data_IF_766307589655
#
_entry.id   IF_766307589655
#
_cell.length_a   1.000
_cell.length_b   1.000
_cell.length_c   1.000
_cell.angle_alpha   90.00
_cell.angle_beta   90.00
_cell.angle_gamma   90.00
#
_symmetry.space_group_name_H-M   'P 1'
#
loop_
_entity.id
_entity.type
_entity.pdbx_description
1 polymer ?
#
# COMPACT_ATOMS: atom_id res chain seq x y z
N UNK A 1 -0.60 -25.21 -12.19
CA UNK A 1 -1.70 -24.64 -11.76
C UNK A 1 -1.32 -22.90 -11.80
N UNK A 2 -2.28 -22.18 -12.03
CA UNK A 2 -2.13 -20.87 -12.46
C UNK A 2 -1.06 -20.68 -10.91
N UNK A 3 -0.43 -19.80 -11.04
CA UNK A 3 0.12 -19.30 -10.00
C UNK A 3 -0.86 -17.91 -9.25
N UNK A 4 -1.02 -17.85 -8.57
CA UNK A 4 -1.50 -16.30 -7.67
C UNK A 4 -1.06 -15.06 -8.23
N UNK A 5 -1.90 -14.18 -8.46
CA UNK A 5 -1.61 -12.87 -8.59
C UNK A 5 -1.89 -11.89 -7.69
N UNK A 6 -0.44 -11.18 -7.71
CA UNK A 6 -0.71 -9.81 -6.46
C UNK A 6 -0.72 -8.44 -7.39
N UNK A 7 -2.26 -7.69 -7.07
CA UNK A 7 -1.66 -5.75 -7.48
C UNK A 7 -0.66 -5.43 -6.70
N UNK A 8 0.28 -4.69 -6.24
CA UNK A 8 0.55 -3.45 -5.84
C UNK A 8 0.36 -2.08 -6.06
N UNK A 9 -0.39 -1.24 -5.47
CA UNK A 9 -0.25 -0.07 -6.12
C UNK A 9 1.10 0.70 -5.85
N UNK A 10 1.29 1.72 -6.90
CA UNK A 10 2.68 2.25 -6.46
C UNK A 10 3.99 1.94 -5.76
N UNK A 11 4.39 0.56 -6.41
CA UNK A 11 4.71 -0.36 -6.28
C UNK A 11 6.69 -0.26 -6.75
N UNK A 12 7.02 0.79 -7.54
CA UNK A 12 8.52 1.42 -8.41
C UNK A 12 9.45 1.34 -7.11
N UNK A 13 9.21 1.53 -6.27
CA UNK A 13 9.95 2.16 -5.24
C UNK A 13 9.51 1.64 -3.85
N UNK A 14 10.51 1.80 -2.66
CA UNK A 14 10.46 1.91 -1.74
C UNK A 14 9.50 0.96 -0.90
N UNK A 15 8.31 0.84 -0.03
CA UNK A 15 7.60 -0.09 0.56
C UNK A 15 7.09 -1.25 -0.50
N UNK A 16 6.39 -0.66 -1.40
CA UNK A 16 5.17 -1.14 -2.44
C UNK A 16 6.57 -1.57 -3.20
N UNK A 17 7.88 -1.63 -3.62
CA UNK A 17 8.79 -2.70 -4.21
C UNK A 17 9.01 -3.92 -3.04
N UNK A 18 9.31 -3.67 -1.72
CA UNK A 18 9.76 -4.72 -1.03
C UNK A 18 8.11 -5.73 -0.93
N UNK A 19 7.11 -5.40 -0.94
CA UNK A 19 5.69 -6.31 -1.04
C UNK A 19 6.39 -6.46 -2.68
N UNK A 20 6.31 -6.16 -3.33
CA UNK A 20 6.52 -6.89 -4.94
C UNK A 20 7.66 -8.30 -4.68
N UNK A 21 8.49 -7.85 -3.89
CA UNK A 21 10.02 -8.67 -4.08
C UNK A 21 9.38 -10.01 -3.01
N UNK A 22 8.97 -9.61 -2.07
CA UNK A 22 7.91 -10.70 -0.47
C UNK A 22 7.10 -11.21 -1.47
N UNK A 23 6.39 -10.95 -2.45
CA UNK A 23 4.95 -11.91 -2.91
C UNK A 23 5.59 -13.00 -3.88
N UNK A 24 6.51 -11.90 -5.06
CA UNK A 24 7.58 -12.95 -6.00
C UNK A 24 8.49 -14.14 -5.66
N UNK A 25 8.67 -13.71 -4.76
CA UNK A 25 9.19 -15.24 -3.83
C UNK A 25 8.68 -15.73 -2.67
N UNK A 26 7.66 -15.32 -2.95
CA UNK A 26 6.78 -16.87 -2.55
C UNK A 26 5.86 -17.39 -3.46
N UNK A 27 6.23 -16.65 -4.81
CA UNK A 27 5.93 -17.87 -5.83
C UNK A 27 4.31 -17.29 -6.99
N UNK A 28 4.11 -16.21 -6.32
CA UNK A 28 2.95 -14.97 -7.22
C UNK A 28 3.39 -14.24 -8.65
N UNK A 29 2.79 -14.22 -9.34
CA UNK A 29 2.85 -13.39 -10.30
C UNK A 29 2.70 -11.98 -9.69
N UNK A 30 3.21 -10.83 -10.29
CA UNK A 30 3.37 -9.18 -10.00
C UNK A 30 2.56 -8.23 -10.94
N UNK A 31 2.07 -7.54 -10.29
CA UNK A 31 1.82 -6.86 -11.45
C UNK A 31 2.20 -5.01 -10.33
N UNK A 32 2.89 -4.41 -11.15
CA UNK A 32 3.84 -3.31 -10.64
C UNK A 32 3.24 -2.38 -11.10
N UNK A 33 2.60 -0.92 -10.47
CA UNK A 33 2.19 0.41 -11.08
C UNK A 33 3.08 1.26 -10.03
N UNK A 34 3.46 2.64 -11.40
CA UNK A 34 4.26 3.29 -11.29
C UNK A 34 3.53 4.67 -12.10
N UNK A 35 3.09 5.96 -11.28
CA UNK A 35 2.86 6.81 -11.62
C UNK A 35 4.09 7.72 -12.46
N UNK A 36 5.09 8.32 -11.54
CA UNK A 36 6.46 8.73 -12.38
C UNK A 36 7.82 7.96 -12.01
N UNK A 37 7.85 7.35 -11.19
CA UNK A 37 8.98 6.24 -11.16
C UNK A 37 9.36 4.66 -12.85
N UNK A 38 8.93 5.60 -13.50
CA UNK A 38 9.16 4.20 -14.88
C UNK A 38 10.72 3.79 -14.58
N UNK A 39 11.52 3.71 -14.73
CA UNK A 39 12.72 2.83 -15.02
C UNK A 39 13.05 2.36 -13.75
N UNK A 40 12.28 2.78 -12.86
CA UNK A 40 12.72 1.59 -11.06
C UNK A 40 11.46 0.23 -11.16
N UNK A 41 10.20 0.99 -11.89
CA UNK A 41 9.38 0.12 -12.19
C UNK A 41 9.95 -1.53 -12.95
N UNK A 42 10.57 -0.88 -14.09
CA UNK A 42 11.50 -1.76 -14.98
C UNK A 42 12.60 -2.59 -14.62
N UNK A 43 13.23 -2.04 -13.71
CA UNK A 43 14.26 -2.47 -13.09
C UNK A 43 14.10 -3.56 -12.12
N UNK A 44 12.92 -2.99 -11.28
CA UNK A 44 12.28 -4.08 -10.39
C UNK A 44 11.47 -5.40 -10.78
N UNK A 45 11.13 -4.95 -12.01
CA UNK A 45 10.58 -6.00 -13.37
C UNK A 45 11.73 -7.09 -13.73
N UNK A 46 12.93 -6.58 -13.99
CA UNK A 46 14.01 -7.42 -14.22
C UNK A 46 14.85 -8.19 -13.26
N UNK A 47 14.53 -7.83 -12.30
CA UNK A 47 14.96 -8.34 -11.50
C UNK A 47 13.96 -9.52 -10.60
N UNK A 48 12.80 -9.52 -10.30
CA UNK A 48 12.16 -10.52 -10.16
C UNK A 48 11.69 -11.27 -11.04
N UNK A 49 11.90 -11.26 -12.60
CA UNK A 49 11.97 -11.99 -13.34
C UNK A 49 13.44 -12.63 -13.32
N UNK A 50 14.37 -12.29 -13.15
CA UNK A 50 15.65 -12.86 -13.49
C UNK A 50 16.07 -13.56 -12.02
N UNK A 51 15.56 -13.49 -10.85
CA UNK A 51 15.42 -14.20 -9.47
C UNK A 51 14.25 -15.17 -9.21
N UNK A 52 13.53 -15.18 -9.97
CA UNK A 52 12.27 -15.68 -9.32
C UNK A 52 11.44 -16.54 -10.59
N UNK A 53 10.64 -17.87 -10.15
CA UNK A 53 10.24 -17.99 -11.65
C UNK A 53 8.60 -17.91 -11.73
N UNK A 54 8.36 -16.53 -11.69
CA UNK A 54 7.24 -16.11 -11.56
C UNK A 54 7.26 -14.42 -12.84
N UNK A 55 6.07 -14.38 -13.23
CA UNK A 55 5.61 -13.20 -14.30
C UNK A 55 5.29 -11.86 -13.69
N UNK A 56 6.05 -10.64 -14.00
CA UNK A 56 5.58 -9.23 -13.55
C UNK A 56 5.05 -8.52 -14.81
N UNK A 57 3.84 -7.96 -14.26
CA UNK A 57 3.84 -6.84 -14.89
C UNK A 57 3.60 -5.53 -14.56
N UNK A 58 4.45 -4.57 -15.56
CA UNK A 58 4.43 -2.84 -15.27
C UNK A 58 3.67 -2.39 -15.93
N UNK A 59 2.79 -1.81 -15.35
CA UNK A 59 1.60 -0.68 -16.08
C UNK A 59 1.95 0.52 -15.03
N UNK A 60 1.77 2.06 -16.08
CA UNK A 60 1.28 3.22 -15.62
C UNK A 60 -0.18 3.16 -15.23
N UNK A 61 0.01 3.54 -13.85
CA UNK A 61 -1.07 4.06 -13.46
C UNK A 61 -1.73 5.41 -12.33
N UNK A 62 -2.14 6.20 -12.46
CA UNK A 62 -2.43 7.45 -11.73
C UNK A 62 -4.28 7.09 -10.94
N UNK A 63 -3.70 6.50 -9.99
CA UNK A 63 -5.02 5.94 -9.04
C UNK A 63 -5.74 7.28 -8.97
N UNK A 64 -5.57 8.48 -9.19
CA UNK A 64 -7.03 8.98 -8.89
C UNK A 64 -7.76 9.40 -10.32
N UNK A 65 -7.43 8.59 -11.67
CA UNK A 65 -7.79 8.61 -12.88
C UNK A 65 -8.80 7.17 -12.66
N UNK A 66 -10.13 6.90 -12.99
CA UNK A 66 -10.98 5.87 -13.00
C UNK A 66 -10.65 5.06 -14.52
N UNK A 67 -9.73 5.84 -15.85
CA UNK A 67 -9.36 5.38 -16.67
C UNK A 67 -8.03 4.69 -16.53
N UNK A 68 -7.33 5.09 -15.34
CA UNK A 68 -5.89 4.36 -15.72
C UNK A 68 -6.26 2.93 -14.60
N UNK A 69 -7.41 2.87 -14.24
CA UNK A 69 -7.85 2.10 -13.19
C UNK A 69 -8.25 0.68 -13.71
N UNK A 70 -9.39 1.41 -14.83
CA UNK A 70 -9.94 0.40 -16.22
C UNK A 70 -9.05 -0.23 -17.16
N UNK A 71 -7.67 0.37 -17.78
CA UNK A 71 -6.68 0.19 -18.18
C UNK A 71 -5.67 -0.78 -17.38
N UNK A 72 -5.88 -0.82 -16.03
CA UNK A 72 -4.97 -1.80 -15.20
C UNK A 72 -5.70 -3.27 -15.25
N UNK A 73 -6.85 -3.10 -14.96
CA UNK A 73 -7.90 -4.37 -15.00
C UNK A 73 -7.89 -4.96 -16.57
N UNK A 74 -8.18 -4.50 -17.30
CA UNK A 74 -7.92 -5.10 -18.82
C UNK A 74 -6.71 -5.52 -18.47
N UNK A 75 -5.29 -5.12 -18.11
CA UNK A 75 -4.20 -5.69 -19.11
C UNK A 75 -4.10 -7.24 -17.87
N UNK A 76 -4.01 -6.63 -16.69
CA UNK A 76 -4.27 -7.84 -15.65
C UNK A 76 -5.01 -9.55 -15.85
N UNK A 77 -6.33 -8.67 -16.09
CA UNK A 77 -7.32 -10.09 -17.54
C UNK A 77 -6.77 -10.90 -18.68
N UNK A 78 -6.25 -9.91 -19.25
CA UNK A 78 -5.85 -10.12 -20.26
C UNK A 78 -4.13 -10.93 -20.04
N UNK A 79 -3.52 -10.62 -19.00
CA UNK A 79 -2.43 -11.64 -18.98
C UNK A 79 -2.25 -12.85 -17.51
N UNK A 80 -3.05 -12.17 -16.55
CA UNK A 80 -3.80 -13.00 -15.51
C UNK A 80 -4.72 -13.98 -15.28
N UNK A 81 -5.53 -13.82 -16.04
CA UNK A 81 -7.03 -13.64 -16.14
C UNK A 81 -7.47 -13.58 -14.54
N UNK A 82 -7.47 -13.12 -13.88
CA UNK A 82 -7.58 -12.83 -11.98
C UNK A 82 -6.66 -12.25 -11.33
N UNK A 83 -6.73 -11.53 -10.04
CA UNK A 83 -6.49 -11.21 -8.90
C UNK A 83 -7.09 -12.01 -7.87
N UNK A 84 -5.73 -12.03 -7.63
CA UNK A 84 -5.77 -13.07 -5.99
C UNK A 84 -5.47 -11.97 -4.85
N UNK A 85 -4.77 -11.19 -4.83
CA UNK A 85 -4.13 -9.87 -4.05
C UNK A 85 -4.18 -9.00 -4.28
N UNK A 86 -5.20 -7.90 -3.32
CA UNK A 86 -5.11 -6.23 -3.63
C UNK A 86 -4.29 -5.88 -2.67
N UNK A 87 -3.18 -5.20 -3.18
CA UNK A 87 -2.12 -4.34 -1.84
C UNK A 87 -2.36 -2.37 -2.44
N UNK A 88 -3.09 -2.01 -1.63
CA UNK A 88 -3.64 -0.23 -1.82
C UNK A 88 -2.45 0.21 -0.98
N UNK A 89 -0.97 0.62 -1.55
CA UNK A 89 0.01 1.26 -1.64
C UNK A 89 0.09 2.58 -1.22
N UNK A 90 0.00 2.87 -2.99
CA UNK A 90 0.63 4.31 -3.68
C UNK A 90 -0.91 5.55 -2.48
N UNK A 91 0.47 6.25 -2.21
CA UNK A 91 0.39 7.29 -1.81
C UNK A 91 0.80 8.72 -1.25
N UNK A 92 0.56 9.65 -1.21
CA UNK A 92 1.46 11.05 -1.31
C UNK A 92 1.58 12.05 0.20
N UNK A 93 2.51 12.37 0.60
CA UNK A 93 2.57 13.26 1.49
C UNK A 93 2.98 14.75 0.95
N UNK A 94 2.45 16.09 1.10
CA UNK A 94 2.89 17.17 0.92
C UNK A 94 2.95 17.77 2.18
N UNK A 95 4.06 17.83 3.51
CA UNK A 95 4.42 18.67 4.34
C UNK A 95 4.45 19.79 4.16
N UNK A 96 2.99 20.91 4.99
CA UNK A 96 3.20 22.19 4.58
C UNK A 96 2.88 22.79 6.50
N UNK A 97 2.75 23.92 6.77
CA UNK A 97 2.40 24.45 8.19
C UNK A 97 0.72 24.80 8.28
N UNK A 98 0.11 24.60 9.14
CA UNK A 98 -1.25 24.74 8.85
C UNK A 98 -1.39 25.81 8.44
N UNK A 99 -0.90 26.95 9.03
CA UNK A 99 -1.50 28.29 7.75
C UNK A 99 -0.97 28.63 6.50
N UNK A 100 -0.07 27.37 5.88
CA UNK A 100 0.25 27.24 4.56
C UNK A 100 -0.49 26.41 3.95
N UNK A 101 -1.17 25.37 4.64
CA UNK A 101 -2.02 24.52 3.87
C UNK A 101 -3.35 25.06 3.23
N UNK A 102 -3.44 24.90 1.83
CA UNK A 102 -4.15 25.33 1.12
C UNK A 102 -5.37 23.91 1.08
N UNK A 103 -6.55 24.41 0.56
CA UNK A 103 -7.77 23.66 -0.33
C UNK A 103 -7.14 22.75 -0.99
N UNK A 104 -6.32 23.16 -2.07
CA UNK A 104 -6.24 22.34 -3.32
C UNK A 104 -4.84 21.77 -2.55
N UNK A 105 -4.39 21.18 -1.48
CA UNK A 105 -3.25 20.51 -0.97
C UNK A 105 -3.77 19.68 -0.47
N UNK A 106 -5.04 20.23 0.12
CA UNK A 106 -5.69 19.39 1.09
C UNK A 106 -6.57 18.06 0.21
N UNK A 107 -7.19 18.45 -0.55
CA UNK A 107 -7.88 18.28 -1.62
C UNK A 107 -6.98 16.51 -2.82
N UNK A 108 -6.08 17.08 -3.06
CA UNK A 108 -4.77 16.23 -3.55
C UNK A 108 -4.45 15.05 -3.31
N UNK A 109 -4.95 15.83 -1.82
CA UNK A 109 -3.69 14.43 -0.79
C UNK A 109 -5.20 13.13 -0.54
N UNK A 110 -6.33 13.77 -0.29
CA UNK A 110 -7.74 13.02 -0.14
C UNK A 110 -7.82 12.24 -1.59
N UNK A 111 -7.66 13.16 -3.11
CA UNK A 111 -8.43 12.28 -3.86
C UNK A 111 -6.80 11.36 -4.15
N UNK A 112 -6.13 11.58 -3.88
CA UNK A 112 -5.07 10.13 -4.74
C UNK A 112 -5.16 9.24 -3.07
N UNK A 113 -5.07 9.68 -1.88
CA UNK A 113 -4.66 8.69 -1.27
C UNK A 113 -6.04 7.40 -0.85
N UNK A 114 -7.27 8.49 -0.38
CA UNK A 114 -8.89 8.13 -0.21
C UNK A 114 -9.37 7.56 -0.95
N UNK A 115 -9.95 8.41 -1.93
CA UNK A 115 -10.73 8.43 -3.61
C UNK A 115 -9.70 7.29 -3.97
N UNK A 116 -8.77 7.08 -4.42
CA UNK A 116 -7.84 6.27 -4.74
C UNK A 116 -8.14 5.26 -4.55
N UNK A 117 -7.55 5.09 -3.35
CA UNK A 117 -7.92 3.75 -2.98
C UNK A 117 -9.36 3.15 -2.93
N UNK A 118 -10.15 4.25 -2.90
CA UNK A 118 -11.83 3.77 -3.28
C UNK A 118 -11.86 2.76 -4.55
N UNK A 119 -11.75 3.77 -5.70
CA UNK A 119 -11.61 3.73 -7.06
C UNK A 119 -10.94 2.17 -7.36
N UNK A 120 -9.75 1.96 -6.73
CA UNK A 120 -8.72 0.80 -7.39
C UNK A 120 -10.01 -0.34 -6.21
N UNK A 121 -9.99 -0.41 -5.26
CA UNK A 121 -10.57 -1.43 -4.61
C UNK A 121 -11.84 -1.68 -5.01
N UNK A 122 -13.00 -0.90 -5.47
CA UNK A 122 -14.10 -0.96 -6.57
C UNK A 122 -13.94 -1.66 -7.65
N UNK A 123 -13.21 -1.02 -8.15
CA UNK A 123 -12.89 -1.52 -9.76
C UNK A 123 -12.56 -2.80 -9.78
N UNK A 124 -11.08 -3.28 -9.20
CA UNK A 124 -10.09 -4.31 -8.72
C UNK A 124 -11.06 -5.74 -7.92
N UNK A 125 -12.17 -5.13 -7.38
CA UNK A 125 -12.55 -6.20 -6.62
C UNK A 125 -13.45 -7.21 -7.61
N UNK A 126 -13.61 -6.46 -8.85
CA UNK A 126 -15.21 -7.26 -9.85
C UNK A 126 -14.38 -8.10 -10.54
N UNK A 127 -12.59 -8.72 -10.54
CA UNK A 127 -11.80 -9.41 -11.06
C UNK A 127 -11.26 -9.86 -10.20
N UNK A 128 -11.63 -10.23 -8.91
CA UNK A 128 -10.94 -10.82 -7.66
C UNK A 128 -11.78 -11.92 -7.40
N UNK A 129 -11.29 -13.48 -7.42
CA UNK A 129 -12.10 -14.29 -6.65
C UNK A 129 -12.30 -14.20 -5.71
N UNK A 130 -13.08 -15.64 -4.90
CA UNK A 130 -13.31 -16.08 -3.48
C UNK A 130 -11.95 -16.06 -2.95
N UNK A 131 -11.72 -15.97 -1.49
CA UNK A 131 -10.89 -16.19 -0.90
C UNK A 131 -9.76 -15.19 -1.23
N UNK A 132 -9.87 -14.41 -1.78
CA UNK A 132 -8.97 -13.10 -2.25
C UNK A 132 -9.04 -11.71 -1.08
N UNK A 133 -8.28 -11.66 -0.90
CA UNK A 133 -7.24 -10.70 0.01
C UNK A 133 -7.45 -8.98 -0.59
N UNK A 134 -7.81 -8.14 0.37
CA UNK A 134 -7.21 -6.71 -0.28
C UNK A 134 -6.70 -6.27 1.56
N UNK A 135 -5.43 -5.45 1.00
CA UNK A 135 -4.82 -4.66 2.22
C UNK A 135 -4.53 -3.41 2.03
N UNK A 136 -4.91 -2.81 2.41
CA UNK A 136 -4.87 -1.16 2.88
C UNK A 136 -4.21 -0.28 3.64
N UNK A 137 -3.33 0.38 3.12
CA UNK A 137 -1.51 0.65 3.63
C UNK A 137 -2.52 1.88 4.41
N UNK A 138 -2.34 2.49 5.94
CA UNK A 138 -2.81 3.68 6.06
C UNK A 138 -1.48 3.85 6.86
N UNK A 139 -1.82 4.48 7.98
CA UNK A 139 -0.28 4.79 8.85
C UNK A 139 -1.08 4.73 10.70
N UNK A 140 0.19 4.69 11.53
CA UNK A 140 -0.76 5.47 13.07
C UNK A 140 -0.77 6.61 12.93
N UNK A 141 -0.77 7.44 11.54
CA UNK A 141 -1.39 8.79 11.94
C UNK A 141 -2.63 8.56 11.40
N UNK A 142 -3.33 7.79 10.97
CA UNK A 142 -4.86 7.52 11.26
C UNK A 142 -5.32 6.92 12.52
N UNK A 143 -4.91 6.60 12.94
CA UNK A 143 -5.12 5.87 14.50
C UNK A 143 -5.10 6.90 15.78
N UNK A 144 -3.77 7.59 16.45
CA UNK A 144 -3.29 8.07 16.99
C UNK A 144 -2.40 8.99 17.64
N UNK A 145 -1.44 9.04 15.96
CA UNK A 145 -0.14 9.46 15.98
C UNK A 145 -0.38 10.86 14.95
N UNK A 146 0.35 12.09 15.57
CA UNK A 146 -0.03 13.59 14.93
C UNK A 146 1.14 14.23 14.31
N UNK A 147 1.29 14.50 13.24
CA UNK A 147 2.64 15.69 12.46
C UNK A 147 2.18 16.90 12.38
N UNK A 148 2.40 18.02 12.95
CA UNK A 148 2.04 18.76 12.92
C UNK A 148 1.80 19.38 11.28
N UNK A 149 2.64 18.93 10.40
CA UNK A 149 2.54 19.36 9.13
C UNK A 149 1.83 18.10 7.83
N UNK A 150 1.43 17.35 8.77
CA UNK A 150 0.71 16.32 7.67
C UNK A 150 -1.05 15.84 7.92
N UNK A 151 -1.53 17.56 8.45
CA UNK A 151 -3.55 17.30 8.60
C UNK A 151 -3.96 16.20 7.80
N UNK A 152 -3.46 16.97 6.49
CA UNK A 152 -4.32 16.19 5.68
C UNK A 152 -4.06 14.86 4.94
N UNK A 153 -3.16 14.40 4.96
CA UNK A 153 -2.34 12.85 5.32
C UNK A 153 -2.85 12.43 6.05
N UNK A 154 -2.73 12.54 7.46
CA UNK A 154 -3.46 11.88 8.44
C UNK A 154 -4.91 11.87 8.41
N UNK A 155 -5.81 12.38 8.37
CA UNK A 155 -7.15 12.76 7.68
C UNK A 155 -7.47 11.58 6.64
N UNK A 156 -6.55 11.54 5.67
CA UNK A 156 -6.50 10.16 4.73
C UNK A 156 -6.18 9.15 5.28
N UNK A 157 -5.68 9.19 6.19
CA UNK A 157 -5.23 7.84 6.33
C UNK A 157 -6.13 7.37 7.76
N UNK A 158 -6.78 8.42 8.24
CA UNK A 158 -8.36 8.09 9.35
C UNK A 158 -9.28 7.79 8.14
N UNK A 159 -9.17 7.98 7.42
CA UNK A 159 -10.43 7.87 6.26
C UNK A 159 -10.05 6.30 5.27
N UNK A 160 -9.04 5.91 5.40
CA UNK A 160 -8.53 4.19 4.87
C UNK A 160 -9.25 3.60 6.10
N UNK A 161 -8.84 3.83 6.84
CA UNK A 161 -9.29 3.02 8.20
C UNK A 161 -10.95 2.72 7.86
N UNK A 162 -11.55 4.11 8.22
CA UNK A 162 -12.95 3.82 7.97
C UNK A 162 -13.38 3.08 6.53
N UNK A 163 -13.09 3.81 5.56
CA UNK A 163 -13.11 3.01 4.38
C UNK A 163 -12.56 1.27 4.32
N UNK A 164 -12.32 0.65 4.77
CA UNK A 164 -11.97 -0.79 5.21
C UNK A 164 -12.76 -1.26 5.77
N UNK A 165 -13.27 -0.94 6.88
CA UNK A 165 -13.98 -1.38 7.59
C UNK A 165 -15.47 -1.41 6.46
N UNK A 166 -15.79 -0.39 5.85
CA UNK A 166 -17.16 -0.71 4.95
C UNK A 166 -16.92 -1.83 3.89
N UNK A 167 -15.76 -1.87 3.52
CA UNK A 167 -14.98 -2.63 2.49
C UNK A 167 -15.18 -4.12 2.61
N UNK A 168 -14.55 -4.12 3.65
CA UNK A 168 -14.83 -5.40 4.62
C UNK A 168 -16.25 -5.83 5.22
N UNK A 169 -17.36 -5.46 5.22
CA UNK A 169 -18.27 -5.43 5.46
C UNK A 169 -19.22 -5.91 4.03
N UNK A 170 -19.24 -5.48 3.08
CA UNK A 170 -19.65 -5.17 1.84
C UNK A 170 -19.15 -6.54 0.69
N UNK A 171 -17.88 -6.32 1.04
CA UNK A 171 -16.65 -7.93 0.28
C UNK A 171 -16.89 -9.01 0.53
N UNK A 172 -17.74 -8.99 1.93
CA UNK A 172 -17.45 -10.40 2.96
C UNK A 172 -18.95 -11.25 2.34
N UNK A 173 -18.68 -12.66 1.94
CA UNK A 173 -17.48 -13.22 2.38
C UNK A 173 -16.45 -13.81 1.36
N UNK A 174 -16.53 -13.74 0.52
CA UNK A 174 -16.06 -13.62 -0.62
C UNK A 174 -14.06 -13.00 -0.56
N UNK A 175 -14.67 -11.71 -0.02
CA UNK A 175 -12.93 -10.67 -0.23
C UNK A 175 -12.92 -10.28 0.99
N UNK A 176 -11.60 -10.92 2.01
CA UNK A 176 -11.55 -10.64 3.31
C UNK A 176 -10.83 -9.03 2.97
N UNK A 177 -10.65 -8.06 3.79
CA UNK A 177 -10.44 -6.54 3.40
C UNK A 177 -9.66 -6.51 5.24
N UNK A 178 -8.27 -6.05 5.41
CA UNK A 178 -7.68 -5.83 6.56
C UNK A 178 -6.71 -4.51 6.02
N UNK A 179 -6.54 -3.86 7.41
CA UNK A 179 -5.97 -2.84 7.18
C UNK A 179 -4.77 -2.80 8.01
N UNK A 180 -3.09 -1.81 7.35
CA UNK A 180 -2.03 -2.22 8.07
C UNK A 180 -1.60 -0.64 8.66
N UNK A 181 -1.27 -0.52 9.47
CA UNK A 181 -1.04 0.82 10.20
C UNK A 181 0.97 0.79 10.37
N UNK A 182 1.49 1.00 9.67
CA UNK A 182 3.06 1.09 10.02
C UNK A 182 3.27 2.08 10.92
N UNK A 183 4.09 2.67 11.75
CA UNK A 183 5.14 3.69 12.04
C UNK A 183 5.94 4.35 10.88
N UNK A 184 7.16 4.71 11.23
CA UNK A 184 8.47 5.64 10.41
C UNK A 184 9.00 4.10 9.76
N UNK A 185 9.16 4.15 8.69
CA UNK A 185 9.98 3.22 7.80
C UNK A 185 11.07 3.91 6.74
N UNK A 186 12.10 2.91 6.60
CA UNK A 186 13.10 3.32 5.56
C UNK A 186 13.01 3.06 4.95
N UNK A 187 11.99 4.05 4.10
CA UNK A 187 12.33 4.51 2.48
C UNK A 187 12.42 5.36 1.42
N UNK A 188 12.83 5.80 0.52
CA UNK A 188 12.99 7.11 -0.44
C UNK A 188 12.45 8.26 0.43
N UNK A 189 11.10 7.78 0.88
CA UNK A 189 10.25 9.05 1.20
C UNK A 189 10.88 10.01 1.95
N UNK A 190 11.26 9.44 3.25
CA UNK A 190 11.72 9.73 4.12
C UNK A 190 14.06 10.04 4.14
N UNK A 191 14.50 10.14 3.26
CA UNK A 191 15.70 10.37 2.17
C UNK A 191 16.10 11.10 2.91
N UNK A 192 15.49 12.79 2.80
CA UNK A 192 15.37 14.04 3.05
C UNK A 192 15.55 14.20 4.52
N UNK A 193 15.03 13.31 5.43
CA UNK A 193 15.18 13.78 6.58
C UNK A 193 16.33 13.85 7.60
N UNK A 194 15.99 15.16 8.09
CA UNK A 194 16.87 15.84 9.08
C UNK A 194 17.46 14.50 10.05
N UNK A 195 18.81 14.06 10.37
CA UNK A 195 19.26 13.37 10.86
C UNK A 195 18.82 13.72 12.55
N UNK A 196 19.17 14.53 13.29
CA UNK A 196 18.57 14.85 14.46
C UNK A 196 17.26 14.74 14.76
N UNK A 197 16.22 15.09 13.72
CA UNK A 197 14.84 14.72 13.61
C UNK A 197 14.66 13.66 13.82
N UNK A 198 15.15 12.49 12.85
CA UNK A 198 15.23 11.31 12.69
C UNK A 198 15.60 10.80 14.03
N UNK A 199 16.44 11.08 14.48
CA UNK A 199 16.81 10.36 15.98
C UNK A 199 16.41 10.98 17.37
N UNK A 200 15.56 11.29 17.14
CA UNK A 200 14.18 12.33 18.13
C UNK A 200 13.65 11.01 17.62
N UNK A 201 12.71 10.88 16.49
CA UNK A 201 11.78 10.08 16.55
C UNK A 201 12.02 8.29 16.71
N UNK A 202 13.30 7.95 16.21
CA UNK A 202 13.36 6.95 16.97
C UNK A 202 13.90 6.55 18.56
N UNK A 203 14.58 7.80 19.01
CA UNK A 203 14.23 7.45 20.21
C UNK A 203 12.94 7.64 20.95
N UNK A 204 11.57 7.77 20.61
CA UNK A 204 10.14 7.84 20.85
C UNK A 204 9.42 6.30 20.52
N UNK A 205 10.03 5.43 19.42
CA UNK A 205 10.05 4.09 19.34
C UNK A 205 10.56 3.24 20.48
N UNK A 206 9.39 1.99 20.75
CA UNK A 206 10.20 0.86 21.91
C UNK A 206 11.21 0.44 21.21
N UNK A 207 11.72 0.18 19.90
CA UNK A 207 12.98 -0.61 19.53
C UNK A 207 13.75 0.38 18.70
N UNK A 208 13.74 1.44 18.87
CA UNK A 208 14.69 2.34 18.83
C UNK A 208 15.58 2.53 17.51
N UNK A 209 14.53 2.44 16.55
CA UNK A 209 15.08 2.46 14.95
C UNK A 209 13.35 2.53 13.89
N UNK A 210 13.87 2.75 12.72
CA UNK A 210 12.83 2.82 12.05
C UNK A 210 12.74 1.19 11.02
N UNK A 211 11.30 0.71 11.36
CA UNK A 211 11.34 -0.38 10.63
C UNK A 211 11.81 -0.82 9.60
N UNK A 212 12.25 -1.27 8.87
CA UNK A 212 12.75 -1.82 7.61
C UNK A 212 11.46 -2.31 6.45
N UNK A 213 11.50 -2.28 5.11
CA UNK A 213 10.20 -2.16 4.17
C UNK A 213 10.04 -3.84 4.26
N UNK A 214 11.26 -4.62 4.68
CA UNK A 214 10.52 -6.17 4.86
C UNK A 214 9.94 -6.28 5.93
N UNK A 215 10.32 -5.63 6.94
CA UNK A 215 9.56 -6.33 8.16
C UNK A 215 7.65 -5.54 7.72
N UNK A 216 7.36 -4.71 7.23
CA UNK A 216 6.22 -4.84 6.73
C UNK A 216 6.03 -5.51 5.80
N UNK A 217 6.47 -5.88 4.56
CA UNK A 217 6.05 -6.57 3.39
C UNK A 217 6.01 -8.05 3.95
N UNK A 218 6.52 -8.57 4.74
CA UNK A 218 6.23 -9.93 5.62
C UNK A 218 5.09 -9.95 6.29
N UNK A 219 4.19 -8.60 6.81
CA UNK A 219 3.02 -8.72 7.59
C UNK A 219 1.93 -8.83 6.74
N UNK A 220 2.01 -8.05 5.77
CA UNK A 220 1.63 -7.47 4.39
C UNK A 220 0.81 -9.28 3.82
N UNK A 221 2.18 -10.35 3.59
CA UNK A 221 2.06 -11.18 3.04
C UNK A 221 1.30 -12.05 4.10
N UNK A 222 1.38 -12.10 5.14
CA UNK A 222 0.81 -12.67 6.29
C UNK A 222 -0.33 -12.52 6.28
N UNK A 223 -1.00 -11.28 6.27
CA UNK A 223 -2.44 -10.85 6.36
C UNK A 223 -3.45 -11.52 4.94
N UNK A 224 -2.10 -11.31 3.73
CA UNK A 224 -3.28 -11.94 2.77
C UNK A 224 -3.41 -13.29 2.88
N UNK A 225 -2.38 -14.17 2.97
CA UNK A 225 -2.10 -15.48 3.16
C UNK A 225 -3.49 -16.31 3.79
N UNK A 226 -3.42 -17.63 3.81
CA UNK A 226 -4.24 -18.48 3.72
C UNK A 226 -4.14 -18.93 5.65
N UNK A 227 -2.83 -18.36 5.56
CA UNK A 227 -2.74 -18.70 7.40
C UNK A 227 -3.55 -17.89 8.33
N UNK A 228 -3.67 -16.94 7.46
CA UNK A 228 -4.30 -15.71 8.46
C UNK A 228 -6.14 -15.33 7.45
N UNK A 229 -6.84 -16.59 7.33
CA UNK A 229 -8.12 -17.12 6.75
C UNK A 229 -8.75 -16.17 7.37
N UNK A 230 -8.71 -16.05 8.87
CA UNK A 230 -10.22 -15.58 9.85
C UNK A 230 -9.51 -13.92 10.16
N UNK A 231 -8.85 -13.46 9.58
CA UNK A 231 -8.45 -12.51 9.68
C UNK A 231 -8.97 -11.29 8.97
N UNK A 232 -10.05 -10.61 9.23
CA UNK A 232 -11.22 -9.68 8.35
C UNK A 232 -11.19 -8.82 9.38
N UNK A 233 -11.52 -7.24 8.27
CA UNK A 233 -11.25 -6.15 9.11
C UNK A 233 -10.84 -5.57 10.86
N UNK A 234 -9.59 -6.01 10.65
CA UNK A 234 -9.01 -5.85 11.49
C UNK A 234 -7.98 -4.88 11.30
N UNK A 235 -7.62 -3.92 11.74
CA UNK A 235 -6.38 -2.65 11.76
C UNK A 235 -5.62 -2.74 12.52
N UNK A 236 -4.82 -3.35 11.89
CA UNK A 236 -3.11 -3.85 12.50
C UNK A 236 -2.05 -2.36 12.51
N UNK A 237 -1.81 -2.35 13.91
CA UNK A 237 -0.51 -1.73 13.81
C UNK A 237 1.18 -1.82 14.00
N UNK A 238 2.05 -1.42 13.19
CA UNK A 238 3.32 -1.85 13.30
C UNK A 238 4.09 -0.94 13.17
N UNK A 239 4.69 -0.51 14.27
CA UNK A 239 5.42 0.84 14.72
C UNK A 239 6.72 0.41 15.33
N UNK A 240 6.67 -0.63 16.15
CA UNK A 240 7.70 -1.06 17.07
C UNK A 240 7.75 -0.22 18.41
N UNK A 241 6.22 -0.13 18.42
CA UNK A 241 5.97 0.33 19.78
C UNK A 241 6.17 1.47 19.69
N UNK A 242 5.54 2.63 19.09
CA UNK A 242 5.97 3.84 19.19
C UNK A 242 4.69 4.28 20.31
N UNK A 243 5.09 5.28 21.36
CA UNK A 243 4.14 5.89 22.29
C UNK A 243 3.91 7.22 21.61
N UNK A 244 2.55 7.24 21.71
CA UNK A 244 1.70 8.90 21.29
C UNK A 244 2.09 9.93 22.58
#
# INVERSE_FOLDING_TARGET
MNKKCVLVTGSSIGLGASIIRKYASMGYNTVITYNSHKDEAIELQKEINDKYNTESLVIKCDISKEEDIENLKNEIISKFNKLDVLVNNASIAIDTTFSDKTKENYMKILEINLVGTFLVSKIMSTIMNDNSSIINISSTNGIDTYYEYSLDYDSSKAGIINLSHNLANYLSPKIRVNTICPGWINTPMNKDMDTEFKKQEEDKILLKRFAEPNEIANLVYFISSDDASYINDSVIRIDGGKKC
#
